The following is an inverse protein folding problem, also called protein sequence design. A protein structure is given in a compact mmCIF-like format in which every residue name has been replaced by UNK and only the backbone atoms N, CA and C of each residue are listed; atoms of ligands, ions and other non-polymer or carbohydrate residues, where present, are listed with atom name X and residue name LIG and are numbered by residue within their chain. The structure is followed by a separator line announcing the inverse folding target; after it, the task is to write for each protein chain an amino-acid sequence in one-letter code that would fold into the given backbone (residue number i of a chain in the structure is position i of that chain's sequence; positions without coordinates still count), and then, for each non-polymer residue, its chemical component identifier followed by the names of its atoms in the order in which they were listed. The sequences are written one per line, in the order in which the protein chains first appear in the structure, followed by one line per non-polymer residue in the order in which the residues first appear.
data_IF_417976437312
#
_entry.id   IF_417976437312
#
_cell.length_a   1.000
_cell.length_b   1.000
_cell.length_c   1.000
_cell.angle_alpha   90.00
_cell.angle_beta   90.00
_cell.angle_gamma   90.00
#
_symmetry.space_group_name_H-M   'P 1'
#
loop_
_entity.id
_entity.type
_entity.pdbx_description
1 polymer ?
#
# COMPACT_ATOMS: atom_id res chain seq x y z
N UNK A 1 -13.28 -12.28 -6.52
CA UNK A 1 -12.46 -12.21 -7.78
C UNK A 1 -10.90 -12.22 -7.48
N UNK A 2 -10.29 -13.01 -8.12
CA UNK A 2 -8.85 -13.39 -7.70
C UNK A 2 -8.21 -12.38 -8.07
N UNK A 3 -6.73 -11.93 -7.61
CA UNK A 3 -5.97 -11.07 -7.74
C UNK A 3 -5.39 -11.65 -9.27
N UNK A 4 -4.66 -12.77 -9.77
CA UNK A 4 -4.18 -13.20 -10.93
C UNK A 4 -5.53 -12.82 -12.40
N UNK A 5 -6.72 -12.61 -12.14
CA UNK A 5 -7.87 -12.47 -13.06
C UNK A 5 -7.46 -10.79 -13.46
N UNK A 6 -7.86 -9.94 -12.05
CA UNK A 6 -7.80 -9.04 -12.09
C UNK A 6 -6.50 -8.50 -12.52
N UNK A 7 -5.15 -8.40 -12.77
CA UNK A 7 -4.06 -8.14 -13.30
C UNK A 7 -4.55 -8.67 -14.95
N UNK A 8 -4.86 -9.51 -15.16
CA UNK A 8 -4.83 -10.11 -16.72
C UNK A 8 -5.69 -9.39 -17.62
N UNK A 9 -7.20 -9.22 -16.92
CA UNK A 9 -8.23 -8.37 -17.12
C UNK A 9 -7.45 -6.84 -17.53
N UNK A 10 -6.95 -6.17 -16.98
CA UNK A 10 -6.39 -5.14 -16.88
C UNK A 10 -5.16 -4.62 -17.85
N UNK A 11 -4.39 -5.96 -18.09
CA UNK A 11 -3.21 -5.79 -18.81
C UNK A 11 -4.21 -6.04 -20.07
N UNK A 12 -5.09 -6.97 -20.40
CA UNK A 12 -6.17 -6.79 -21.85
C UNK A 12 -6.67 -5.78 -21.93
N UNK A 13 -7.18 -5.53 -21.39
CA UNK A 13 -7.71 -3.41 -21.42
C UNK A 13 -6.72 -2.72 -21.70
N UNK A 14 -5.39 -2.86 -21.59
CA UNK A 14 -4.17 -1.81 -21.81
C UNK A 14 -3.81 -2.64 -23.05
N UNK A 15 -4.61 -3.22 -23.76
CA UNK A 15 -3.48 -4.30 -25.30
C UNK A 15 -2.48 -4.49 -25.33
N UNK A 16 -1.84 -5.48 -23.52
CA UNK A 16 -0.86 -6.50 -23.70
C UNK A 16 -0.83 -7.46 -23.91
N UNK A 17 -0.02 -8.05 -24.18
CA UNK A 17 0.29 -9.69 -24.52
C UNK A 17 0.90 -10.16 -23.65
N UNK A 18 0.90 -9.28 -22.81
CA UNK A 18 1.87 -10.28 -21.28
C UNK A 18 1.29 -9.48 -19.92
N UNK A 19 1.14 -10.14 -18.51
CA UNK A 19 1.12 -9.62 -17.37
C UNK A 19 2.12 -9.33 -17.03
N UNK A 20 2.68 -8.19 -16.44
CA UNK A 20 4.08 -8.00 -16.13
C UNK A 20 3.60 -7.19 -14.84
N UNK A 21 4.87 -7.24 -13.44
CA UNK A 21 4.68 -6.94 -12.32
C UNK A 21 4.07 -6.31 -11.84
N UNK A 22 3.89 -4.90 -12.47
CA UNK A 22 2.88 -4.08 -12.71
C UNK A 22 1.83 -4.11 -12.53
N UNK A 23 0.96 -4.90 -13.11
CA UNK A 23 -0.70 -5.11 -12.83
C UNK A 23 -0.88 -6.02 -12.25
N UNK A 24 0.22 -6.94 -11.24
CA UNK A 24 0.16 -7.75 -9.99
C UNK A 24 0.19 -6.86 -8.70
N UNK A 25 0.62 -5.82 -8.73
CA UNK A 25 1.18 -4.86 -8.07
C UNK A 25 -0.36 -3.49 -8.27
N UNK A 26 -0.47 -3.48 -8.92
CA UNK A 26 -2.19 -2.77 -9.21
C UNK A 26 -3.22 -3.14 -8.73
N UNK A 27 -3.06 -4.95 -8.90
CA UNK A 27 -4.60 -5.79 -8.45
C UNK A 27 -4.19 -5.94 -7.32
N UNK A 28 -3.15 -6.09 -6.69
CA UNK A 28 -2.40 -6.23 -4.95
C UNK A 28 -3.23 -4.96 -4.37
N UNK A 29 -2.64 -3.99 -4.80
CA UNK A 29 -3.25 -2.54 -4.08
C UNK A 29 -4.40 -2.51 -4.19
N UNK A 30 -5.43 -2.80 -5.41
CA UNK A 30 -6.92 -2.95 -5.50
C UNK A 30 -7.72 -3.58 -4.99
N UNK A 31 -7.13 -4.85 -4.42
CA UNK A 31 -7.71 -6.23 -3.67
C UNK A 31 -7.53 -5.10 -1.78
N UNK A 32 -6.17 -4.83 -1.42
CA UNK A 32 -6.10 -4.09 -0.21
C UNK A 32 -6.61 -2.86 0.09
N UNK A 33 -6.29 -1.83 -0.45
CA UNK A 33 -6.94 -0.55 -0.66
C UNK A 33 -8.32 -0.38 -1.20
N UNK A 34 -8.62 -0.68 -2.51
CA UNK A 34 -10.10 -0.64 -3.19
C UNK A 34 -9.39 0.11 -4.49
N UNK A 35 -10.51 0.53 -5.77
CA UNK A 35 -9.97 1.02 -6.53
C UNK A 35 -9.40 2.53 -6.54
N UNK A 36 -8.56 2.77 -7.38
CA UNK A 36 -7.79 4.22 -7.22
C UNK A 36 -8.66 5.18 -7.77
N UNK A 37 -8.83 6.53 -7.04
CA UNK A 37 -10.04 7.85 -7.53
C UNK A 37 -9.47 8.90 -8.11
N UNK A 38 -9.11 8.47 -9.73
CA UNK A 38 -8.24 9.34 -10.43
C UNK A 38 -9.44 10.40 -10.42
N UNK A 39 -10.15 10.63 -10.65
CA UNK A 39 -10.93 11.49 -10.59
C UNK A 39 -11.36 12.56 -9.58
N UNK A 40 -10.62 12.00 -8.52
CA UNK A 40 -10.23 13.02 -7.37
C UNK A 40 -9.44 14.33 -7.54
N UNK A 41 -10.16 15.14 -7.17
CA UNK A 41 -9.15 16.41 -7.24
C UNK A 41 -8.73 16.74 -5.70
N UNK A 42 -7.89 16.79 -5.39
CA UNK A 42 -7.17 16.68 -4.36
C UNK A 42 -5.98 18.06 -4.80
N UNK A 43 -6.39 19.11 -3.84
CA UNK A 43 -5.52 20.55 -3.78
C UNK A 43 -3.80 19.80 -3.33
N UNK A 44 -3.27 20.72 -4.20
CA UNK A 44 -1.93 20.97 -3.71
C UNK A 44 -1.50 20.98 -2.27
N UNK A 45 -1.81 21.95 -1.08
CA UNK A 45 -2.25 21.72 0.22
C UNK A 45 -2.41 20.12 0.73
N UNK A 46 -4.08 19.75 0.30
CA UNK A 46 -3.89 18.19 0.90
C UNK A 46 -2.94 17.17 0.13
N UNK A 47 -1.89 17.25 -0.68
CA UNK A 47 -1.32 16.44 -1.49
C UNK A 47 -0.42 16.45 -0.34
N UNK A 48 0.52 17.43 -0.04
CA UNK A 48 1.65 17.75 1.03
C UNK A 48 1.39 16.95 2.29
N UNK A 49 -0.26 17.45 2.71
CA UNK A 49 -0.37 16.68 4.64
C UNK A 49 -0.42 15.37 4.32
N UNK A 50 -0.79 15.03 3.42
CA UNK A 50 -1.26 13.55 3.08
C UNK A 50 0.57 12.85 2.75
N UNK A 51 1.31 13.33 2.27
CA UNK A 51 2.65 12.85 2.36
C UNK A 51 3.36 13.21 3.48
N UNK A 52 3.07 14.27 4.46
CA UNK A 52 3.94 14.58 5.43
C UNK A 52 3.47 13.50 6.77
N UNK A 53 1.82 13.09 6.37
CA UNK A 53 1.17 12.25 7.33
C UNK A 53 1.97 10.35 7.08
N UNK A 54 1.77 10.28 5.66
CA UNK A 54 2.13 8.65 5.34
C UNK A 54 3.63 8.75 5.57
N UNK A 55 4.44 9.63 5.55
CA UNK A 55 5.96 9.71 5.27
C UNK A 55 6.31 9.78 7.06
N UNK A 56 5.67 10.23 7.71
CA UNK A 56 5.64 9.95 9.39
C UNK A 56 5.57 8.46 9.58
N UNK A 57 4.34 7.79 8.91
CA UNK A 57 4.16 6.88 9.16
C UNK A 57 5.08 5.52 9.03
N UNK A 58 5.68 6.21 8.28
CA UNK A 58 6.95 5.23 7.09
C UNK A 58 8.13 5.92 8.00
N UNK A 59 8.59 6.85 8.58
CA UNK A 59 9.45 7.09 9.36
C UNK A 59 9.51 6.48 10.53
N UNK A 60 8.24 6.38 11.38
CA UNK A 60 7.99 5.53 12.67
C UNK A 60 8.39 4.36 12.70
N UNK A 61 7.56 3.85 11.70
CA UNK A 61 8.01 2.59 11.15
C UNK A 61 9.70 2.01 11.02
N UNK A 62 10.06 2.70 10.31
CA UNK A 62 11.37 2.65 9.92
C UNK A 62 12.44 2.55 11.44
N UNK A 63 12.31 3.64 12.23
CA UNK A 63 13.00 3.81 13.21
C UNK A 63 12.87 3.13 14.49
N UNK A 64 11.36 2.05 14.34
CA UNK A 64 11.39 1.75 15.55
C UNK A 64 11.59 0.16 15.55
N UNK A 65 12.79 -0.08 16.37
CA UNK A 65 13.23 -1.86 16.31
C UNK A 65 11.95 -2.91 16.62
N UNK A 66 11.90 -3.54 16.21
CA UNK A 66 10.77 -4.68 16.35
C UNK A 66 9.53 -4.42 14.72
N UNK A 67 9.64 -3.59 14.12
CA UNK A 67 8.86 -3.30 13.64
C UNK A 67 8.57 -3.74 12.07
N UNK A 68 7.98 -4.23 11.14
CA UNK A 68 8.60 -4.63 9.92
C UNK A 68 8.66 -3.74 8.76
N UNK A 69 9.52 -4.16 7.78
CA UNK A 69 9.72 -3.50 6.98
C UNK A 69 8.94 -3.16 5.81
N UNK A 70 8.90 -1.63 5.88
CA UNK A 70 8.54 -0.95 4.97
C UNK A 70 8.58 -0.72 3.16
N UNK A 71 7.53 -1.79 2.92
CA UNK A 71 7.49 -2.28 1.27
C UNK A 71 6.75 -1.37 0.42
N UNK A 72 5.78 -0.47 0.98
CA UNK A 72 5.55 0.46 0.02
C UNK A 72 5.00 1.73 0.82
N UNK A 73 5.21 2.99 -0.05
CA UNK A 73 4.52 4.11 0.63
C UNK A 73 3.60 4.89 -0.40
N UNK A 74 2.46 5.53 -0.91
CA UNK A 74 1.85 6.16 -1.24
C UNK A 74 0.84 7.27 -0.82
N UNK A 75 1.07 8.27 -1.36
CA UNK A 75 -0.34 9.02 -1.48
C UNK A 75 -0.87 9.66 -2.55
N UNK A 76 -1.68 8.44 -3.45
CA UNK A 76 -2.32 8.10 -4.57
C UNK A 76 -3.35 7.49 -3.10
N UNK A 77 -5.03 8.16 -3.73
CA UNK A 77 -6.10 8.26 -2.96
C UNK A 77 -6.61 6.69 -3.75
N UNK A 78 -7.01 5.57 -3.20
CA UNK A 78 -7.56 4.80 -3.32
C UNK A 78 -8.49 4.02 -1.82
N UNK A 79 -9.97 4.20 -2.83
CA UNK A 79 -10.85 3.75 -1.74
C UNK A 79 -11.40 4.63 -1.08
N UNK A 80 -10.97 4.20 0.19
CA UNK A 80 -11.49 4.95 1.43
C UNK A 80 -10.28 5.65 2.11
N UNK A 81 -8.92 5.64 1.63
CA UNK A 81 -7.79 6.02 1.95
C UNK A 81 -6.96 7.08 0.97
N UNK A 82 -6.55 8.32 1.61
CA UNK A 82 -5.98 9.28 0.89
C UNK A 82 -4.73 8.51 0.45
N UNK A 83 -4.15 8.06 0.91
CA UNK A 83 -2.59 7.36 1.63
C UNK A 83 -2.32 6.27 2.01
N UNK A 84 -1.48 5.80 2.20
CA UNK A 84 -0.94 4.35 2.89
C UNK A 84 0.83 4.04 3.13
N UNK A 85 1.03 3.87 4.36
CA UNK A 85 2.13 2.93 4.76
C UNK A 85 2.14 1.01 4.53
N UNK A 86 2.44 0.59 3.95
CA UNK A 86 2.46 -0.97 3.93
C UNK A 86 3.74 -2.00 3.98
N UNK A 87 3.55 -2.43 5.38
CA UNK A 87 4.60 -3.38 5.77
C UNK A 87 4.41 -4.31 5.09
N UNK A 88 5.17 -5.50 4.82
CA UNK A 88 5.14 -6.55 4.44
C UNK A 88 5.00 -7.66 5.46
N UNK A 89 4.12 -8.96 5.90
CA UNK A 89 4.28 -9.41 6.99
C UNK A 89 5.48 -10.39 6.59
N UNK A 90 6.55 -11.28 7.86
CA UNK A 90 7.40 -12.10 7.59
C UNK A 90 6.85 -13.10 7.64
N UNK A 91 7.20 -14.04 6.80
CA UNK A 91 6.80 -15.88 6.11
C UNK A 91 6.18 -16.68 6.85
N UNK A 92 6.39 -16.41 8.26
CA UNK A 92 6.13 -17.12 9.26
C UNK A 92 5.61 -17.18 10.55
N UNK A 93 5.32 -15.92 10.55
CA UNK A 93 4.55 -15.29 12.11
C UNK A 93 3.60 -15.59 12.90
N UNK A 94 3.85 -16.93 13.68
CA UNK A 94 2.33 -17.65 14.52
C UNK A 94 2.77 -16.93 15.60
N UNK A 95 3.16 -15.80 15.69
CA UNK A 95 2.78 -15.21 17.60
C UNK A 95 4.21 -13.96 17.42
N UNK A 96 3.85 -13.11 18.24
CA UNK A 96 4.24 -11.77 18.14
C UNK A 96 4.70 -11.58 19.78
N UNK A 97 6.08 -10.90 20.07
CA UNK A 97 6.27 -10.21 21.11
C UNK A 97 6.08 -9.22 21.95
N UNK A 98 5.99 -8.82 22.95
CA UNK A 98 6.08 -7.53 23.68
C UNK A 98 6.63 -6.61 22.91
N UNK A 99 7.57 -6.62 22.51
CA UNK A 99 8.44 -5.42 21.57
C UNK A 99 7.64 -5.00 20.40
N UNK A 100 7.26 -6.20 19.73
CA UNK A 100 6.39 -6.34 18.14
C UNK A 100 5.13 -5.30 18.56
N UNK A 101 4.25 -5.55 19.57
CA UNK A 101 2.94 -5.47 19.93
C UNK A 101 3.26 -4.05 20.22
N UNK A 102 4.45 -3.23 21.16
CA UNK A 102 4.66 -1.45 21.24
C UNK A 102 4.93 -1.35 19.80
N UNK A 103 5.85 -1.48 18.98
CA UNK A 103 6.23 -1.40 17.82
C UNK A 103 4.83 -1.07 16.85
N UNK A 104 3.93 -2.18 17.16
CA UNK A 104 2.50 -2.60 15.60
C UNK A 104 1.87 -0.78 16.44
N UNK A 105 2.03 -0.07 17.52
CA UNK A 105 1.14 0.82 17.83
C UNK A 105 1.50 1.82 17.15
N UNK A 106 2.82 2.38 16.81
CA UNK A 106 3.65 3.24 15.85
C UNK A 106 2.82 3.47 14.65
#
# INVERSE_FOLDING_TARGET
MSMVNNAALQAAKDGREAVTLRYLEESKDRQLMGMERRSMRVTERGRRLTAYHEGGHALAAWLSEGTRDVHKVTIVPRGRSLGMVMQLPDDDETGRNRGEYVASIV
#
